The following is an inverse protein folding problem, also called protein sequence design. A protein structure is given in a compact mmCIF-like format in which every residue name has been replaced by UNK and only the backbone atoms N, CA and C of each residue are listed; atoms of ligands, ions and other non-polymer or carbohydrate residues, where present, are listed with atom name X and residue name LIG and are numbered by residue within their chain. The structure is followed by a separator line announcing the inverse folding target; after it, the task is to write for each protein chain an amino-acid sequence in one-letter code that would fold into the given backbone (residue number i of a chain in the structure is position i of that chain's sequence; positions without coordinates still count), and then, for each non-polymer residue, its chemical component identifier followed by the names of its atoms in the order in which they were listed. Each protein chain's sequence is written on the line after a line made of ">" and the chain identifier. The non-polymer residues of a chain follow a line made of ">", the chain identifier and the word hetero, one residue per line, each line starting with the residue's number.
data_IF_990051516552
#
_entry.id   IF_990051516552
#
_cell.length_a   1.000
_cell.length_b   1.000
_cell.length_c   1.000
_cell.angle_alpha   90.00
_cell.angle_beta   90.00
_cell.angle_gamma   90.00
#
_symmetry.space_group_name_H-M   'P 1'
#
loop_
_entity.id
_entity.type
_entity.pdbx_description
1 polymer ?
#
# COMPACT_ATOMS: atom_id res chain seq x y z
N UNK A 1 -29.07 33.15 4.11
CA UNK A 1 -28.90 31.82 3.76
C UNK A 1 -29.91 32.32 2.18
N UNK A 2 -29.05 32.06 1.20
CA UNK A 2 -30.00 32.09 -0.14
C UNK A 2 -30.82 30.34 -0.43
N UNK A 3 -31.77 30.44 -0.85
CA UNK A 3 -32.71 28.97 -1.72
C UNK A 3 -31.08 28.42 -2.71
N UNK A 4 -31.07 27.64 -2.19
CA UNK A 4 -30.27 26.45 -3.42
C UNK A 4 -30.68 25.62 -4.41
N UNK A 5 -31.93 26.19 -5.25
CA UNK A 5 -32.99 25.17 -5.76
C UNK A 5 -31.82 24.87 -6.64
N UNK A 6 -31.29 25.88 -7.93
CA UNK A 6 -30.45 25.81 -8.84
C UNK A 6 -28.95 25.58 -8.53
N UNK A 7 -28.79 25.97 -6.93
CA UNK A 7 -27.16 26.17 -6.79
C UNK A 7 -26.95 24.79 -5.78
N UNK A 8 -26.32 23.65 -6.58
CA UNK A 8 -25.77 22.60 -6.87
C UNK A 8 -24.63 22.12 -6.01
N UNK A 9 -24.07 23.11 -5.08
CA UNK A 9 -22.70 22.84 -4.98
C UNK A 9 -22.77 22.12 -3.52
N UNK A 10 -23.47 21.61 -2.44
CA UNK A 10 -23.99 20.77 -1.63
C UNK A 10 -23.87 19.39 -1.90
N UNK A 11 -24.31 19.51 -2.99
CA UNK A 11 -24.48 17.64 -3.94
C UNK A 11 -23.12 17.64 -4.55
N UNK A 12 -22.47 18.42 -4.93
CA UNK A 12 -21.12 17.97 -5.45
C UNK A 12 -20.51 17.67 -5.02
N UNK A 13 -20.10 19.36 -3.64
CA UNK A 13 -19.28 18.72 -2.71
C UNK A 13 -19.73 17.33 -1.66
N UNK A 14 -20.32 17.23 -1.77
CA UNK A 14 -21.11 16.00 -0.84
C UNK A 14 -20.54 14.74 -2.10
N UNK A 15 -20.30 14.79 -3.00
CA UNK A 15 -20.52 13.89 -4.04
C UNK A 15 -18.27 13.31 -4.05
N UNK A 16 -18.26 14.87 -3.82
CA UNK A 16 -16.20 14.86 -4.28
C UNK A 16 -16.25 13.80 -2.97
N UNK A 17 -16.39 14.85 -1.78
CA UNK A 17 -15.81 13.53 -0.04
C UNK A 17 -16.04 12.26 -0.19
N UNK A 18 -17.41 11.94 -0.75
CA UNK A 18 -17.52 10.49 -0.57
C UNK A 18 -16.76 9.70 -1.61
N UNK A 19 -16.50 10.47 -3.08
CA UNK A 19 -15.42 9.83 -4.04
C UNK A 19 -13.88 9.60 -3.37
N UNK A 20 -13.47 10.88 -2.79
CA UNK A 20 -12.16 10.99 -1.79
C UNK A 20 -12.00 9.87 -0.68
N UNK A 21 -13.20 9.65 0.19
CA UNK A 21 -13.38 8.47 1.25
C UNK A 21 -12.98 7.09 0.57
N UNK A 22 -14.20 6.27 -0.75
CA UNK A 22 -14.56 5.65 -1.06
C UNK A 22 -12.55 4.87 -1.68
N UNK A 23 -11.98 6.21 -2.20
CA UNK A 23 -10.53 5.93 -2.90
C UNK A 23 -9.74 5.94 -2.12
N UNK A 24 -9.18 6.68 -1.04
CA UNK A 24 -8.83 6.52 0.25
C UNK A 24 -8.95 5.14 0.64
N UNK A 25 -10.51 4.46 1.14
CA UNK A 25 -10.59 2.75 1.14
C UNK A 25 -9.94 2.07 0.89
N UNK A 26 -10.16 2.55 -0.85
CA UNK A 26 -9.90 1.28 -2.00
C UNK A 26 -8.43 1.48 -1.81
N UNK A 27 -7.43 2.20 -1.59
CA UNK A 27 -5.89 1.90 -1.04
C UNK A 27 -5.88 0.81 -0.21
N UNK A 28 -6.18 1.28 0.56
CA UNK A 28 -5.96 0.53 1.92
C UNK A 28 -6.72 -1.10 1.63
N UNK A 29 -8.01 -1.15 1.12
CA UNK A 29 -8.15 -2.26 0.56
C UNK A 29 -6.98 -3.31 -0.75
N UNK A 30 -6.86 -2.67 -2.00
CA UNK A 30 -5.77 -3.12 -2.56
C UNK A 30 -4.46 -3.53 -2.12
N UNK A 31 -3.95 -2.84 -1.08
CA UNK A 31 -2.83 -3.01 -0.41
C UNK A 31 -2.66 -4.07 0.30
N UNK A 32 -3.84 -4.56 1.14
CA UNK A 32 -4.37 -5.78 2.15
C UNK A 32 -4.13 -7.06 0.91
N UNK A 33 -4.93 -6.72 -0.23
CA UNK A 33 -5.36 -8.02 -1.28
C UNK A 33 -3.66 -8.26 -1.85
N UNK A 34 -2.48 -7.37 -2.29
CA UNK A 34 -1.17 -7.35 -2.52
C UNK A 34 -0.27 -8.21 -1.21
N UNK A 35 -0.57 -7.82 0.26
CA UNK A 35 -0.10 -8.54 1.29
C UNK A 35 -0.64 -10.05 1.64
N UNK A 36 -1.66 -10.45 1.00
CA UNK A 36 -2.53 -11.94 1.85
C UNK A 36 -2.61 -12.50 0.36
N UNK A 37 -1.58 -12.42 -0.61
CA UNK A 37 -1.46 -12.96 -1.40
C UNK A 37 -0.47 -14.15 -1.39
N UNK A 38 -0.86 -15.35 -1.86
CA UNK A 38 -0.06 -16.89 -1.13
C UNK A 38 1.83 -16.64 -1.30
N UNK A 39 2.06 -15.74 -2.39
CA UNK A 39 3.44 -15.37 -2.89
C UNK A 39 3.65 -14.56 -1.45
N UNK A 40 2.87 -13.78 -0.88
CA UNK A 40 4.13 -12.81 0.34
C UNK A 40 3.62 -13.40 1.20
N UNK A 41 1.84 -13.32 1.77
CA UNK A 41 1.56 -13.92 2.82
C UNK A 41 1.60 -13.12 4.20
N UNK A 42 2.33 -11.74 3.95
CA UNK A 42 2.58 -11.04 5.31
C UNK A 42 1.24 -10.15 6.10
N UNK A 43 0.04 -10.26 5.36
CA UNK A 43 -1.23 -10.28 6.33
C UNK A 43 -2.38 -11.12 5.45
N UNK A 44 -3.06 -11.11 6.59
CA UNK A 44 -3.86 -11.69 6.37
C UNK A 44 -5.42 -11.25 6.92
N UNK A 45 -6.84 -10.85 6.25
CA UNK A 45 -8.24 -10.52 6.64
C UNK A 45 -8.29 -11.51 7.95
N UNK A 46 -9.55 -10.86 8.94
CA UNK A 46 -10.21 -11.93 9.81
C UNK A 46 -10.85 -12.70 9.67
N UNK A 47 -10.75 -13.93 10.10
CA UNK A 47 -11.55 -15.23 9.58
C UNK A 47 -11.89 -15.77 10.99
N UNK A 48 -13.15 -15.28 11.27
CA UNK A 48 -14.40 -15.89 12.13
C UNK A 48 -14.84 -17.23 10.98
N UNK A 49 -15.40 -18.47 11.90
CA UNK A 49 -15.54 -19.92 11.12
C UNK A 49 -16.49 -19.23 9.28
N UNK A 50 -15.99 -19.59 8.13
CA UNK A 50 -17.14 -19.51 7.04
C UNK A 50 -16.44 -18.45 6.60
N UNK A 51 -15.89 -17.07 6.78
CA UNK A 51 -16.09 -15.92 6.21
C UNK A 51 -14.10 -16.03 5.03
N UNK A 52 -14.65 -16.01 4.31
CA UNK A 52 -13.95 -16.10 3.05
C UNK A 52 -13.23 -17.29 2.49
N UNK A 53 -13.73 -18.32 3.35
CA UNK A 53 -13.41 -20.01 2.94
C UNK A 53 -14.26 -19.99 1.82
N UNK A 54 -13.75 -21.29 0.81
CA UNK A 54 -14.33 -21.98 -0.59
C UNK A 54 -14.63 -23.34 -0.14
N UNK A 55 -16.07 -23.66 -0.48
CA UNK A 55 -16.42 -24.88 -0.79
C UNK A 55 -15.73 -26.36 -0.86
N UNK A 56 -14.77 -25.78 -1.85
CA UNK A 56 -14.42 -27.09 -2.43
C UNK A 56 -12.53 -26.82 -2.43
N UNK A 57 -12.29 -25.72 -1.31
CA UNK A 57 -10.43 -25.66 -1.16
C UNK A 57 -10.89 -25.40 0.21
N UNK A 58 -10.63 -25.74 0.84
CA UNK A 58 -10.57 -25.87 2.81
C UNK A 58 -9.32 -24.90 3.15
N UNK A 59 -8.08 -24.58 2.58
CA UNK A 59 -7.41 -24.22 2.44
C UNK A 59 -7.24 -22.46 2.30
N UNK A 60 -8.42 -21.85 1.15
CA UNK A 60 -8.54 -21.19 0.37
C UNK A 60 -8.94 -20.02 1.74
N UNK A 61 -8.60 -18.90 1.83
CA UNK A 61 -8.99 -17.82 2.75
C UNK A 61 -8.69 -16.49 1.67
N UNK A 62 -9.96 -15.97 1.58
CA UNK A 62 -10.08 -15.31 0.35
C UNK A 62 -9.81 -13.58 1.01
N UNK A 63 -9.17 -12.56 0.35
CA UNK A 63 -9.47 -11.16 1.30
C UNK A 63 -10.81 -10.66 0.77
N UNK A 64 -12.33 -10.75 1.50
CA UNK A 64 -13.42 -10.82 1.12
C UNK A 64 -13.84 -9.16 1.23
N UNK A 65 -13.15 -8.53 2.54
CA UNK A 65 -13.19 -7.26 3.36
C UNK A 65 -12.89 -6.51 2.25
N UNK A 66 -11.21 -6.56 1.59
CA UNK A 66 -11.19 -6.10 0.74
C UNK A 66 -11.59 -5.99 -0.53
N UNK A 67 -11.71 -6.78 -1.04
CA UNK A 67 -12.72 -7.10 -2.02
C UNK A 67 -13.88 -6.66 -2.18
N UNK A 68 -14.64 -6.29 -1.00
CA UNK A 68 -16.03 -4.98 -0.95
C UNK A 68 -15.49 -3.90 -1.23
N UNK A 69 -14.73 -3.38 -0.22
CA UNK A 69 -14.13 -1.89 -0.25
C UNK A 69 -13.62 -1.52 -1.08
N UNK A 70 -12.81 -2.18 -1.92
CA UNK A 70 -12.30 -2.04 -3.44
C UNK A 70 -13.40 -1.83 -4.59
N UNK A 71 -14.43 -2.82 -4.35
CA UNK A 71 -15.33 -2.67 -5.32
C UNK A 71 -15.94 -1.15 -5.10
N UNK A 72 -16.80 -0.61 -3.75
CA UNK A 72 -17.06 0.41 -3.88
C UNK A 72 -16.36 1.81 -4.29
N UNK A 73 -15.09 1.17 -3.95
CA UNK A 73 -13.84 2.99 -4.30
C UNK A 73 -13.75 2.16 -6.12
N UNK A 74 -14.01 1.53 -6.86
CA UNK A 74 -13.66 1.51 -8.08
C UNK A 74 -15.64 2.22 -8.87
N UNK A 75 -16.73 2.13 -8.21
CA UNK A 75 -17.39 2.81 -8.44
C UNK A 75 -18.04 4.00 -7.55
N UNK A 76 -17.77 4.78 -6.78
CA UNK A 76 -18.26 5.47 -6.37
C UNK A 76 -17.78 6.65 -7.10
N UNK A 77 -16.92 6.78 -7.49
CA UNK A 77 -16.03 8.09 -8.23
C UNK A 77 -16.94 8.57 -8.98
N UNK A 78 -17.04 7.58 -10.19
CA UNK A 78 -18.21 7.51 -11.48
C UNK A 78 -19.33 7.83 -11.21
N UNK A 79 -20.43 7.47 -9.82
CA UNK A 79 -21.18 8.18 -9.93
C UNK A 79 -20.97 9.76 -9.03
N UNK A 80 -20.17 9.89 -8.49
CA UNK A 80 -19.82 11.42 -7.99
C UNK A 80 -19.90 12.19 -9.39
N UNK A 81 -19.09 11.94 -10.53
CA UNK A 81 -18.79 12.30 -11.58
C UNK A 81 -20.77 12.94 -12.20
N UNK A 82 -21.51 12.08 -12.21
CA UNK A 82 -22.49 12.14 -12.68
C UNK A 82 -23.34 13.32 -11.43
N UNK A 83 -23.16 13.44 -10.13
CA UNK A 83 -23.39 14.86 -9.23
C UNK A 83 -22.73 16.10 -9.64
N UNK A 84 -21.50 16.04 -10.05
CA UNK A 84 -20.41 16.87 -10.80
C UNK A 84 -21.38 17.76 -11.89
N UNK A 85 -21.99 16.59 -12.72
CA UNK A 85 -22.47 17.31 -13.67
C UNK A 85 -24.00 17.55 -13.81
N UNK A 86 -24.67 17.23 -12.74
CA UNK A 86 -25.98 18.30 -12.02
C UNK A 86 -25.65 19.48 -11.57
N UNK A 87 -24.32 20.35 -11.16
CA UNK A 87 -24.39 22.02 -11.38
C UNK A 87 -24.68 22.64 -12.41
N UNK A 88 -24.68 21.63 -13.70
CA UNK A 88 -25.27 22.43 -14.70
C UNK A 88 -26.78 22.62 -14.73
N UNK A 89 -27.05 23.13 -13.75
CA UNK A 89 -28.58 23.04 -13.43
C UNK A 89 -29.56 24.59 -14.23
N UNK A 90 -30.54 24.80 -15.45
CA UNK A 90 -31.17 25.79 -15.83
C UNK A 90 -31.85 26.50 -15.23
N UNK A 91 -32.16 27.62 -15.14
CA UNK A 91 -33.21 28.03 -14.67
C UNK A 91 -33.21 28.35 -12.45
N UNK A 92 -34.82 27.97 -12.49
CA UNK A 92 -34.77 27.86 -10.80
C UNK A 92 -35.11 26.51 -10.60
N UNK A 93 -35.69 25.54 -11.21
CA UNK A 93 -35.68 24.22 -11.26
C UNK A 93 -35.42 23.72 -12.48
N UNK A 94 -33.95 22.24 -12.81
CA UNK A 94 -34.02 21.65 -13.92
C UNK A 94 -34.97 20.28 -13.93
N UNK A 95 -35.22 20.43 -15.67
CA UNK A 95 -36.04 19.41 -16.08
C UNK A 95 -35.25 18.11 -16.52
N UNK A 96 -34.47 17.60 -15.16
CA UNK A 96 -33.97 16.74 -15.90
C UNK A 96 -32.30 16.25 -14.55
N UNK A 97 -31.22 17.66 -14.37
CA UNK A 97 -30.28 17.19 -13.52
C UNK A 97 -30.57 16.79 -12.09
N UNK A 98 -31.50 17.96 -11.61
CA UNK A 98 -32.30 17.36 -10.35
C UNK A 98 -32.82 16.54 -9.93
N UNK A 99 -33.33 15.69 -11.10
CA UNK A 99 -33.89 13.93 -10.85
C UNK A 99 -32.54 13.38 -10.81
N UNK A 100 -31.94 13.58 -11.48
CA UNK A 100 -30.67 12.12 -11.82
C UNK A 100 -29.49 12.34 -10.27
N UNK A 101 -29.45 13.02 -9.35
CA UNK A 101 -29.17 13.56 -8.14
C UNK A 101 -29.55 12.06 -7.31
N UNK A 102 -30.69 11.76 -7.47
CA UNK A 102 -31.66 10.81 -6.44
C UNK A 102 -30.48 9.47 -6.38
N UNK A 103 -30.60 9.06 -7.24
CA UNK A 103 -29.70 7.72 -7.04
C UNK A 103 -28.23 7.75 -6.76
N UNK A 104 -27.83 8.90 -7.90
CA UNK A 104 -26.22 8.85 -7.89
C UNK A 104 -26.19 9.37 -6.11
N UNK A 105 -26.48 10.03 -5.83
CA UNK A 105 -26.46 10.19 -4.28
C UNK A 105 -26.65 9.22 -3.06
N UNK A 106 -27.94 8.89 -3.28
CA UNK A 106 -28.06 7.49 -2.22
C UNK A 106 -27.46 6.65 -2.55
N UNK A 107 -26.62 6.05 -3.84
CA UNK A 107 -25.54 5.09 -3.98
C UNK A 107 -23.97 5.57 -3.50
N UNK A 108 -23.87 6.72 -3.97
CA UNK A 108 -22.24 6.92 -3.56
C UNK A 108 -22.58 6.62 -1.63
N UNK A 109 -23.38 7.54 -0.67
CA UNK A 109 -23.82 7.38 0.52
C UNK A 109 -23.91 5.42 1.31
N UNK A 110 -24.39 5.05 0.43
CA UNK A 110 -24.65 3.35 0.84
C UNK A 110 -23.33 2.75 0.41
N UNK A 111 -22.31 2.96 -0.81
CA UNK A 111 -21.30 2.22 -0.75
C UNK A 111 -20.28 2.49 -0.27
N UNK A 112 -20.39 4.06 -0.24
CA UNK A 112 -19.15 4.81 0.86
C UNK A 112 -19.37 3.99 2.22
N UNK A 113 -20.45 4.34 2.69
CA UNK A 113 -20.89 3.92 4.38
C UNK A 113 -20.98 2.11 4.43
N UNK A 114 -21.20 1.21 3.39
CA UNK A 114 -20.71 0.11 3.65
C UNK A 114 -19.20 -0.11 3.40
N UNK A 115 -18.19 0.48 2.55
CA UNK A 115 -17.12 0.23 2.36
C UNK A 115 -16.12 0.92 3.98
N UNK A 116 -16.84 1.80 4.84
CA UNK A 116 -15.99 2.68 5.51
C UNK A 116 -16.45 1.31 7.30
N UNK A 117 -17.77 0.99 7.18
CA UNK A 117 -18.00 -0.28 7.65
C UNK A 117 -17.31 -1.65 7.38
N UNK A 118 -16.97 -1.77 6.80
CA UNK A 118 -16.34 -2.89 6.03
C UNK A 118 -14.93 -2.50 6.47
N UNK A 119 -14.39 -1.51 6.64
CA UNK A 119 -12.59 -0.61 6.47
C UNK A 119 -12.42 -0.53 8.20
N UNK A 120 -13.47 -0.51 8.94
CA UNK A 120 -13.50 -1.06 10.08
C UNK A 120 -13.31 -2.35 10.64
N UNK A 121 -14.15 -3.29 10.04
CA UNK A 121 -13.43 -4.75 10.58
C UNK A 121 -12.45 -5.46 9.88
N UNK A 122 -11.70 -4.45 8.66
CA UNK A 122 -10.83 -4.94 8.44
C UNK A 122 -9.47 -4.70 9.24
N UNK A 123 -9.44 -3.31 9.58
CA UNK A 123 -8.63 -2.71 10.58
C UNK A 123 -8.55 -2.74 11.80
N UNK A 124 -9.35 -3.64 12.34
CA UNK A 124 -9.49 -4.09 14.10
C UNK A 124 -9.43 -5.35 13.69
N UNK A 125 -9.47 -6.24 12.61
CA UNK A 125 -9.37 -7.82 12.21
C UNK A 125 -7.62 -8.32 11.53
N UNK A 126 -7.01 -7.64 10.77
CA UNK A 126 -5.78 -7.54 10.41
C UNK A 126 -4.43 -8.42 11.06
N UNK A 127 -4.59 -9.60 10.61
CA UNK A 127 -3.42 -10.25 11.40
C UNK A 127 -2.44 -9.89 10.13
N UNK A 128 -1.33 -9.22 11.01
CA UNK A 128 0.18 -9.34 10.43
C UNK A 128 0.74 -10.45 10.76
N UNK A 129 1.75 -10.44 9.92
CA UNK A 129 3.04 -11.83 10.25
C UNK A 129 4.03 -11.57 9.94
N UNK A 130 4.71 -10.87 11.18
CA UNK A 130 6.53 -10.24 10.63
C UNK A 130 7.38 -11.07 10.49
N UNK A 131 7.42 -12.45 11.13
CA UNK A 131 7.96 -13.84 10.54
C UNK A 131 8.46 -14.11 9.20
N UNK A 132 6.91 -14.05 8.52
CA UNK A 132 6.94 -13.64 6.72
C UNK A 132 7.69 -12.36 6.05
N UNK A 133 7.39 -11.01 6.69
CA UNK A 133 7.96 -9.88 6.54
C UNK A 133 9.22 -10.46 6.43
N UNK A 134 9.79 -11.12 7.36
CA UNK A 134 11.01 -11.25 8.08
C UNK A 134 11.84 -12.11 6.97
N UNK A 135 11.40 -13.13 6.33
CA UNK A 135 11.47 -13.94 5.29
C UNK A 135 11.70 -13.59 4.10
N UNK A 136 10.56 -12.82 3.64
CA UNK A 136 10.23 -12.28 2.25
C UNK A 136 11.65 -10.96 1.77
N UNK A 137 11.56 -10.37 2.81
CA UNK A 137 13.60 -9.83 3.05
C UNK A 137 14.38 -10.23 2.70
N UNK A 138 14.53 -11.48 2.94
CA UNK A 138 15.89 -12.56 2.44
C UNK A 138 15.81 -12.89 1.31
N UNK A 139 14.36 -12.92 0.63
CA UNK A 139 14.56 -13.17 -0.78
C UNK A 139 15.12 -12.89 -1.89
N UNK A 140 15.85 -11.44 -1.80
CA UNK A 140 16.50 -10.76 -2.50
C UNK A 140 18.29 -11.50 -2.16
N UNK A 141 18.25 -11.85 -1.33
CA UNK A 141 19.87 -12.45 -0.63
C UNK A 141 21.15 -11.10 0.02
N UNK A 142 19.91 -10.29 0.53
CA UNK A 142 20.50 -9.00 0.73
C UNK A 142 20.86 -7.98 -0.27
N UNK A 143 20.11 -8.30 -1.51
CA UNK A 143 20.51 -7.22 -2.66
C UNK A 143 19.63 -5.84 -1.86
N UNK A 144 18.44 -6.04 -1.48
CA UNK A 144 17.52 -4.56 -1.33
C UNK A 144 17.90 -3.58 -0.29
N UNK A 145 19.40 -3.73 0.19
CA UNK A 145 19.79 -2.94 0.89
C UNK A 145 21.08 -2.70 0.12
N UNK A 146 21.76 -2.89 -0.94
CA UNK A 146 22.44 -2.50 -1.71
C UNK A 146 23.03 -1.11 -1.39
N UNK A 147 21.83 0.09 -1.61
CA UNK A 147 22.48 1.21 -1.30
C UNK A 147 22.73 1.66 -0.20
N UNK A 148 22.48 1.22 1.10
CA UNK A 148 23.61 1.13 2.55
C UNK A 148 24.81 1.04 2.09
N UNK A 149 24.80 0.09 1.52
CA UNK A 149 26.43 -0.23 1.52
C UNK A 149 27.66 0.33 0.92
N UNK A 150 26.77 1.11 -0.41
CA UNK A 150 27.08 2.23 -1.25
C UNK A 150 27.02 3.68 -0.54
N UNK A 151 26.30 4.01 0.50
CA UNK A 151 26.33 5.14 0.80
C UNK A 151 27.49 4.76 1.93
N UNK A 152 27.72 3.79 3.16
CA UNK A 152 29.07 3.48 3.72
C UNK A 152 30.37 3.24 3.15
N UNK A 153 30.78 2.74 2.13
CA UNK A 153 31.93 2.33 1.01
C UNK A 153 31.81 3.99 0.51
N UNK A 154 30.98 4.34 -0.01
CA UNK A 154 31.45 5.59 -1.25
C UNK A 154 32.97 6.99 -0.32
N UNK A 155 32.40 6.93 1.31
CA UNK A 155 33.82 7.71 1.79
C UNK A 155 34.90 6.50 2.16
N UNK A 156 34.94 5.64 2.79
CA UNK A 156 36.17 5.29 2.12
C UNK A 156 36.74 4.40 1.31
N UNK A 157 36.07 4.32 -0.09
CA UNK A 157 36.94 3.75 -1.14
C UNK A 157 36.72 5.09 -2.32
N UNK A 158 35.96 5.77 -2.56
CA UNK A 158 35.84 6.99 -3.51
C UNK A 158 33.84 6.17 -4.31
N UNK A 159 33.45 6.97 -4.49
CA UNK A 159 32.20 6.98 -5.02
C UNK A 159 32.10 5.96 -6.21
N UNK A 160 32.89 6.36 -6.98
CA UNK A 160 33.24 5.91 -8.34
C UNK A 160 33.58 4.55 -7.92
N UNK A 161 34.77 3.88 -7.03
CA UNK A 161 35.19 2.48 -6.84
C UNK A 161 34.01 1.70 -6.06
N UNK A 162 33.63 2.33 -4.69
CA UNK A 162 32.06 1.66 -3.91
C UNK A 162 30.83 1.35 -5.14
N UNK A 163 30.85 2.12 -6.27
CA UNK A 163 29.33 1.60 -7.05
C UNK A 163 30.17 0.90 -8.18
N UNK A 164 31.59 1.01 -8.86
CA UNK A 164 31.50 -0.26 -9.54
C UNK A 164 31.53 -2.07 -8.86
N UNK A 165 32.60 -1.70 -7.54
CA UNK A 165 32.65 -2.82 -6.82
C UNK A 165 30.98 -3.74 -6.54
N UNK A 166 30.13 -2.38 -6.03
CA UNK A 166 28.68 -3.12 -5.44
C UNK A 166 28.26 -3.70 -7.06
N UNK A 167 28.36 -2.95 -8.28
CA UNK A 167 27.31 -3.24 -8.67
C UNK A 167 28.09 -4.76 -9.71
N UNK A 168 29.18 -5.11 -9.35
CA UNK A 168 30.01 -6.54 -9.94
C UNK A 168 29.68 -7.52 -8.95
N UNK A 169 30.01 -7.32 -7.71
CA UNK A 169 29.00 -8.29 -6.39
C UNK A 169 28.06 -8.81 -6.62
N UNK A 170 26.49 -7.25 -6.90
CA UNK A 170 25.85 -8.04 -7.04
C UNK A 170 25.50 -8.44 -8.20
N UNK A 171 25.77 -8.60 -9.51
CA UNK A 171 25.88 -8.87 -10.44
C UNK A 171 26.40 -10.30 -10.13
N UNK A 172 27.49 -10.39 -9.46
CA UNK A 172 27.77 -12.38 -9.42
C UNK A 172 26.74 -13.09 -8.87
N UNK A 173 26.49 -12.32 -7.66
CA UNK A 173 25.56 -12.84 -6.75
C UNK A 173 24.27 -13.01 -7.31
N UNK A 174 23.86 -12.56 -8.27
CA UNK A 174 22.59 -12.73 -9.03
C UNK A 174 22.83 -13.93 -9.81
N UNK A 175 23.75 -14.00 -10.74
CA UNK A 175 24.20 -14.80 -11.54
C UNK A 175 24.55 -16.11 -10.98
N UNK A 176 25.37 -16.14 -9.49
CA UNK A 176 25.53 -17.47 -8.84
C UNK A 176 24.43 -17.90 -7.99
N UNK A 177 23.61 -17.40 -7.79
CA UNK A 177 22.43 -17.51 -7.04
C UNK A 177 22.53 -17.87 -5.38
N UNK A 178 23.97 -16.89 -4.64
CA UNK A 178 24.24 -16.80 -3.44
C UNK A 178 24.01 -15.55 -2.75
N UNK A 179 24.15 -15.28 -1.71
CA UNK A 179 24.05 -13.52 -0.95
C UNK A 179 24.59 -13.11 -1.64
N UNK A 180 25.04 -11.95 -1.55
CA UNK A 180 25.33 -10.57 -1.33
C UNK A 180 26.72 -10.46 -0.42
N UNK A 181 25.93 -10.73 0.82
CA UNK A 181 27.27 -10.52 1.56
C UNK A 181 28.41 -11.75 1.38
N UNK A 182 27.98 -13.31 1.08
CA UNK A 182 29.10 -14.10 0.51
C UNK A 182 30.56 -13.40 -0.31
N UNK A 183 29.75 -13.04 -1.60
CA UNK A 183 30.53 -12.58 -2.94
C UNK A 183 31.10 -11.14 -2.05
N UNK A 184 30.68 -10.51 -0.86
CA UNK A 184 31.07 -9.66 -0.34
C UNK A 184 32.71 -9.51 0.49
N UNK A 185 32.44 -10.69 1.40
CA UNK A 185 33.37 -11.01 1.98
C UNK A 185 34.39 -11.60 1.45
N UNK A 186 34.47 -12.18 0.25
CA UNK A 186 35.45 -12.24 -0.84
C UNK A 186 36.34 -11.78 -1.44
N UNK A 187 35.73 -10.50 -1.34
CA UNK A 187 36.42 -9.54 -2.20
C UNK A 187 37.72 -8.69 -1.40
N UNK A 188 39.32 -9.01 -1.68
CA UNK A 188 39.90 -8.74 -1.60
C UNK A 188 39.88 -6.77 -0.97
N UNK A 189 39.31 -6.00 -1.97
CA UNK A 189 39.08 -4.30 -1.79
C UNK A 189 38.50 -3.94 -0.18
N UNK A 190 37.56 -4.60 -0.20
CA UNK A 190 36.93 -5.10 1.11
C UNK A 190 37.85 -5.05 2.57
N UNK A 191 38.99 -5.83 2.54
CA UNK A 191 39.95 -6.47 3.57
C UNK A 191 40.10 -5.43 3.93
N UNK A 192 40.02 -5.05 5.59
CA UNK A 192 40.11 -3.72 6.64
C UNK A 192 39.42 -2.49 6.14
N UNK A 193 38.35 -2.85 5.25
CA UNK A 193 37.77 -1.57 4.54
C UNK A 193 36.49 -1.95 5.80
N UNK A 194 35.82 -3.21 5.94
CA UNK A 194 34.88 -3.30 7.07
C UNK A 194 35.08 -4.68 7.33
N UNK A 195 34.79 -5.10 8.25
CA UNK A 195 34.94 -6.24 9.37
C UNK A 195 33.64 -7.16 9.08
N UNK A 196 33.49 -8.28 9.33
CA UNK A 196 32.16 -9.29 8.98
C UNK A 196 31.18 -8.85 9.96
N UNK A 197 31.49 -8.15 11.16
CA UNK A 197 30.24 -7.83 12.01
C UNK A 197 29.71 -7.18 11.62
N UNK A 198 30.40 -5.80 11.01
CA UNK A 198 29.98 -4.59 10.31
C UNK A 198 29.33 -5.16 8.76
N UNK A 199 29.51 -6.14 8.01
CA UNK A 199 29.39 -6.30 7.01
C UNK A 199 27.59 -6.94 7.26
N UNK A 200 27.84 -7.69 8.24
CA UNK A 200 26.50 -8.15 8.68
C UNK A 200 25.42 -7.59 8.99
N UNK A 201 26.04 -6.22 9.83
CA UNK A 201 24.84 -5.34 10.12
C UNK A 201 24.73 -4.59 9.05
N UNK A 202 25.17 -3.83 8.00
CA UNK A 202 25.20 -3.61 7.33
C UNK A 202 23.87 -3.93 6.03
N UNK A 203 24.12 -5.67 6.00
CA UNK A 203 23.59 -6.30 5.22
C UNK A 203 21.95 -6.87 6.07
N UNK A 204 21.71 -6.52 7.04
CA UNK A 204 20.27 -6.28 7.69
C UNK A 204 19.44 -5.44 7.35
N UNK A 205 17.86 -5.80 6.83
CA UNK A 205 17.24 -4.56 6.45
C UNK A 205 16.14 -4.42 7.28
N UNK A 206 15.95 -4.76 8.83
CA UNK A 206 15.33 -4.67 9.43
C UNK A 206 16.65 -3.05 10.53
N UNK A 207 17.42 -3.13 9.68
CA UNK A 207 18.50 -1.90 10.22
C UNK A 207 18.37 -0.82 9.09
N UNK A 208 17.87 -1.13 8.35
CA UNK A 208 17.83 0.15 7.24
C UNK A 208 16.52 0.42 6.58
N UNK A 209 15.64 0.91 7.93
CA UNK A 209 13.97 1.35 7.89
C UNK A 209 13.88 3.18 7.64
N UNK A 210 15.49 3.63 7.86
CA UNK A 210 15.28 5.30 7.71
C UNK A 210 14.39 5.84 8.65
N UNK A 211 13.55 6.74 7.98
CA UNK A 211 12.38 7.56 8.90
C UNK A 211 11.37 6.90 9.36
N UNK A 212 11.09 5.28 8.76
CA UNK A 212 9.52 4.68 9.53
C UNK A 212 8.90 5.47 10.62
N UNK A 213 10.01 5.33 11.50
CA UNK A 213 9.42 5.08 12.53
C UNK A 213 8.58 6.82 13.37
N UNK A 214 9.32 7.85 13.23
CA UNK A 214 9.22 8.99 13.12
C UNK A 214 8.09 9.36 12.04
N UNK A 215 7.88 9.13 10.74
CA UNK A 215 6.78 9.07 9.93
C UNK A 215 5.87 8.57 10.88
N UNK A 216 5.37 7.76 11.61
CA UNK A 216 4.87 6.92 12.10
C UNK A 216 3.90 7.58 13.26
N UNK A 217 4.94 7.90 14.28
CA UNK A 217 5.05 9.34 15.19
C UNK A 217 3.97 10.27 14.87
N UNK A 218 4.47 11.19 13.63
CA UNK A 218 4.22 12.02 13.31
C UNK A 218 2.61 12.55 12.66
N UNK A 219 2.23 10.92 12.71
CA UNK A 219 1.07 10.27 12.00
C UNK A 219 -0.08 10.55 13.20
N UNK A 220 0.56 10.09 14.13
CA UNK A 220 -0.18 9.59 15.14
C UNK A 220 -0.60 10.95 16.49
N UNK A 221 0.47 11.91 16.19
CA UNK A 221 0.30 13.26 16.72
C UNK A 221 -0.58 13.89 16.34
N UNK A 222 -1.29 13.56 15.38
CA UNK A 222 -2.34 15.10 14.46
C UNK A 222 -3.77 14.81 14.84
#
# INVERSE_FOLDING_TARGET
>A
VLPWHALRTPVADLGAALAHTAAALGKIAADVQVLARTEVGEAAEPAPAGRGASSAMPHKRNPVLATLIRSAALQVPVLAAGLTQCLTTEDERSAGAWHAEWTLLRESLRLTGGAAHTALDLARGLTVHPDRMRANLALTGGQIVSERLAAVLAPRLGKAQARRLLSEASGRAAGEGVPLGEVLAELPELQGVLDGGELAELLDPARYTGGAGALVDRALKR
#
